data_IF_782996927699
#
_entry.id   IF_782996927699
#
_cell.length_a   1.000
_cell.length_b   1.000
_cell.length_c   1.000
_cell.angle_alpha   90.00
_cell.angle_beta   90.00
_cell.angle_gamma   90.00
#
_symmetry.space_group_name_H-M   'P 1'
#
loop_
_entity.id
_entity.type
_entity.pdbx_description
1 polymer ?
#
# COMPACT_ATOMS: atom_id res chain seq x y z
N UNK A 1 7.97 -10.77 -7.96
CA UNK A 1 8.02 -11.16 -6.84
C UNK A 1 9.39 -11.62 -6.24
N UNK A 2 10.27 -11.33 -5.21
CA UNK A 2 9.35 -11.39 -3.85
C UNK A 2 9.28 -10.37 -2.44
N UNK A 3 8.35 -10.09 -2.41
CA UNK A 3 8.32 -9.50 -0.81
C UNK A 3 8.99 -11.13 0.08
N UNK A 4 9.88 -11.30 1.00
CA UNK A 4 10.49 -12.58 1.35
C UNK A 4 9.03 -13.43 1.59
N UNK A 5 8.69 -13.99 1.25
CA UNK A 5 7.68 -15.22 0.97
C UNK A 5 6.33 -15.05 0.24
N UNK A 6 6.35 -14.38 -0.50
CA UNK A 6 5.16 -14.29 -1.51
C UNK A 6 3.78 -13.74 -1.33
N UNK A 7 4.15 -13.13 0.07
CA UNK A 7 3.10 -12.14 0.87
C UNK A 7 2.90 -10.43 0.46
N UNK A 8 1.78 -10.51 -0.61
CA UNK A 8 1.19 -8.79 -0.73
C UNK A 8 0.02 -8.77 0.30
N UNK A 9 0.72 -7.59 0.78
CA UNK A 9 -0.57 -6.67 1.64
C UNK A 9 -1.82 -6.75 0.93
N UNK A 10 -3.10 -6.80 1.11
CA UNK A 10 -4.30 -6.61 0.85
C UNK A 10 -5.30 -5.95 1.59
N UNK A 11 -5.27 -4.71 1.10
CA UNK A 11 -6.14 -3.47 1.92
C UNK A 11 -7.33 -3.92 1.83
N UNK A 12 -8.46 -3.29 2.43
CA UNK A 12 -9.49 -3.57 2.67
C UNK A 12 -10.02 -2.13 2.96
N UNK A 13 -10.85 -1.11 2.28
CA UNK A 13 -11.44 0.21 2.35
C UNK A 13 -12.78 -0.14 2.14
N UNK A 14 -13.59 0.78 3.57
CA UNK A 14 -15.21 1.10 3.55
C UNK A 14 -15.44 2.18 3.02
N UNK A 15 -16.27 2.39 1.99
CA UNK A 15 -16.66 3.80 1.28
C UNK A 15 -15.35 4.64 -0.14
N UNK A 16 -16.02 5.63 -0.26
CA UNK A 16 -15.31 6.21 -1.16
C UNK A 16 -14.12 7.05 -0.58
N UNK A 17 -12.98 7.21 -1.52
CA UNK A 17 -11.96 7.74 -0.66
C UNK A 17 -10.31 7.50 -1.75
N UNK A 18 -9.21 8.03 -1.29
CA UNK A 18 -7.98 7.33 -2.12
C UNK A 18 -7.44 6.69 -1.07
N UNK A 19 -6.87 5.60 -1.81
CA UNK A 19 -5.58 4.64 -1.66
C UNK A 19 -3.72 5.08 -1.40
N UNK A 20 -3.05 6.03 -0.54
CA UNK A 20 -1.60 6.36 -1.41
C UNK A 20 -0.62 5.08 -0.88
N UNK A 21 0.22 5.35 -1.81
CA UNK A 21 1.12 4.51 -1.55
C UNK A 21 2.40 4.92 -1.54
N UNK A 22 3.92 4.85 -1.07
CA UNK A 22 5.30 4.92 -1.10
C UNK A 22 6.05 3.75 -0.88
N UNK A 23 6.98 3.59 -2.30
CA UNK A 23 7.64 2.76 -1.69
C UNK A 23 9.59 3.50 -1.51
N UNK A 24 10.16 3.29 -1.11
CA UNK A 24 10.97 3.75 -0.37
C UNK A 24 12.57 2.50 0.33
N UNK A 25 13.41 3.50 0.44
CA UNK A 25 14.78 2.39 0.92
C UNK A 25 14.99 1.66 -0.40
N UNK A 26 16.17 2.33 -0.98
CA UNK A 26 16.30 2.12 -2.76
C UNK A 26 17.51 1.35 -2.27
N UNK A 27 17.57 0.14 -3.00
CA UNK A 27 18.67 -0.97 -3.00
C UNK A 27 19.53 -0.86 -4.18
N UNK A 28 19.36 0.48 -5.31
CA UNK A 28 20.04 0.72 -6.51
C UNK A 28 20.37 2.32 -6.34
N UNK A 29 21.70 2.64 -5.93
CA UNK A 29 21.80 4.02 -5.89
C UNK A 29 21.73 5.53 -6.98
N UNK A 30 20.86 4.61 -8.11
CA UNK A 30 20.21 5.68 -8.81
C UNK A 30 18.90 5.76 -8.92
N UNK A 31 18.25 5.09 -8.37
CA UNK A 31 16.44 5.30 -8.04
C UNK A 31 16.21 6.45 -7.03
N UNK A 32 14.42 7.30 -7.10
CA UNK A 32 14.40 7.95 -6.02
C UNK A 32 12.60 6.96 -5.80
N UNK A 33 12.55 7.42 -4.51
CA UNK A 33 11.39 6.81 -3.81
C UNK A 33 10.39 7.26 -4.56
N UNK A 34 9.49 6.40 -4.74
CA UNK A 34 8.28 6.86 -5.43
C UNK A 34 6.71 6.87 -4.97
N UNK A 35 6.24 7.44 -5.11
CA UNK A 35 4.38 7.26 -4.65
C UNK A 35 3.46 7.37 -6.36
N UNK A 36 2.10 6.88 -4.85
CA UNK A 36 1.17 6.45 -6.48
C UNK A 36 -0.17 6.38 -5.56
N UNK A 37 -1.61 6.85 -6.24
CA UNK A 37 -2.17 6.89 -5.37
C UNK A 37 -3.47 6.32 -6.32
N UNK A 38 -4.51 5.86 -6.03
CA UNK A 38 -5.70 5.20 -6.69
C UNK A 38 -7.02 5.39 -6.00
N UNK A 39 -8.27 5.94 -6.24
CA UNK A 39 -9.36 6.14 -5.96
C UNK A 39 -10.40 5.60 -5.76
N UNK A 40 -11.33 5.34 -5.24
CA UNK A 40 -12.53 4.37 -5.36
C UNK A 40 -13.85 5.88 -4.98
N UNK A 41 -15.01 5.19 -5.55
CA UNK A 41 -16.34 5.94 -5.78
C UNK A 41 -17.19 5.16 -4.79
N UNK A 42 -16.65 3.54 -4.53
CA UNK A 42 -17.43 2.87 -4.23
C UNK A 42 -18.31 2.91 -2.70
N UNK A 43 -19.47 2.80 -2.63
CA UNK A 43 -19.68 2.72 -1.03
C UNK A 43 -19.44 2.02 0.13
N UNK A 44 -19.69 0.89 -0.82
CA UNK A 44 -18.90 -0.50 -0.11
C UNK A 44 -17.63 -0.90 0.44
N UNK A 45 -17.09 -2.05 0.27
CA UNK A 45 -16.05 -2.59 0.64
C UNK A 45 -15.44 -2.54 -0.94
N UNK A 46 -14.13 -1.75 -0.66
CA UNK A 46 -12.91 -2.30 -1.79
C UNK A 46 -11.83 -2.69 -1.41
N UNK A 47 -11.32 -3.58 -2.10
CA UNK A 47 -10.27 -4.34 -2.02
C UNK A 47 -8.95 -4.07 -3.20
N UNK A 48 -7.76 -3.58 -2.59
CA UNK A 48 -6.55 -3.52 -3.20
C UNK A 48 -5.42 -4.44 -2.58
N UNK A 49 -4.99 -4.92 -3.38
CA UNK A 49 -3.89 -5.94 -3.68
C UNK A 49 -2.71 -4.80 -4.20
N UNK A 50 -1.41 -4.70 -3.00
CA UNK A 50 -0.76 -3.91 -3.15
C UNK A 50 0.50 -4.58 -3.83
N UNK A 51 1.48 -3.90 -4.59
CA UNK A 51 2.28 -5.29 -4.86
C UNK A 51 4.02 -4.05 -5.24
N UNK A 52 4.91 -4.35 -5.52
CA UNK A 52 6.12 -3.28 -5.38
C UNK A 52 7.17 -4.01 -6.16
N UNK A 53 8.49 -3.41 -6.80
CA UNK A 53 9.40 -3.92 -7.62
C UNK A 53 10.48 -4.20 -6.10
N UNK A 54 11.33 -5.14 -6.68
CA UNK A 54 12.11 -5.52 -5.55
C UNK A 54 13.57 -4.79 -5.69
N UNK A 55 13.46 -3.21 -6.57
CA UNK A 55 14.05 -2.30 -6.06
C UNK A 55 14.29 -1.91 -5.08
N UNK A 56 13.45 -2.05 -4.07
CA UNK A 56 12.55 -0.94 -3.22
C UNK A 56 12.70 -1.91 -1.83
N UNK A 57 13.34 -1.52 -0.48
CA UNK A 57 13.11 -1.98 0.60
C UNK A 57 12.08 -1.97 1.51
N UNK A 58 11.27 -1.22 0.91
CA UNK A 58 10.35 -1.37 2.04
C UNK A 58 9.19 -0.05 1.11
N UNK A 59 7.50 -0.12 1.86
CA UNK A 59 6.74 0.74 1.14
C UNK A 59 5.84 0.94 2.78
N UNK A 60 5.18 2.00 2.60
CA UNK A 60 4.19 2.87 3.08
C UNK A 60 2.86 2.52 2.23
N UNK A 61 1.62 2.61 3.19
CA UNK A 61 0.79 3.55 2.61
C UNK A 61 -0.48 3.55 3.68
N UNK A 62 -1.53 4.85 3.26
CA UNK A 62 -2.55 5.08 4.04
C UNK A 62 -3.56 5.14 3.25
N UNK A 63 -4.54 5.29 3.27
CA UNK A 63 -6.39 5.36 3.87
C UNK A 63 -6.66 6.98 3.52
N UNK A 64 -7.04 7.92 2.75
CA UNK A 64 -7.76 9.24 2.92
C UNK A 64 -9.42 8.69 2.21
N UNK A 65 -10.10 8.21 3.51
CA UNK A 65 -11.26 8.48 3.03
C UNK A 65 -11.88 8.29 4.72
N UNK A 66 -13.33 8.67 4.65
CA UNK A 66 -14.36 8.56 5.49
C UNK A 66 -14.47 8.23 6.60
N UNK A 67 -14.44 6.59 5.63
CA UNK A 67 -14.69 4.67 6.11
C UNK A 67 -13.48 4.19 6.81
N UNK A 68 -13.68 3.25 7.23
CA UNK A 68 -12.69 2.55 7.94
C UNK A 68 -11.80 1.93 6.67
N UNK A 69 -10.38 1.17 7.45
CA UNK A 69 -9.28 0.32 6.26
C UNK A 69 -8.55 0.18 6.96
N UNK A 70 -8.80 -1.26 6.69
CA UNK A 70 -7.98 -2.41 7.72
C UNK A 70 -6.49 -2.91 6.50
N UNK A 71 -5.92 -4.04 7.02
CA UNK A 71 -5.02 -4.37 5.56
C UNK A 71 -4.68 -6.11 6.56
N UNK A 72 -4.25 -6.88 5.71
CA UNK A 72 -3.95 -8.47 6.13
C UNK A 72 -2.75 -8.53 5.00
N UNK A 73 -1.64 -9.33 5.62
CA UNK A 73 -0.60 -9.62 4.35
C UNK A 73 -0.58 -10.74 3.93
N UNK A 74 -1.03 -11.70 2.75
CA UNK A 74 -1.52 -12.29 1.78
C UNK A 74 -2.79 -12.88 2.53
N UNK A 75 -2.83 -14.51 3.06
CA UNK A 75 -3.40 -15.38 3.65
C UNK A 75 -3.51 -14.85 4.92
N UNK A 76 -3.11 -14.34 5.65
CA UNK A 76 -3.14 -14.37 7.01
C UNK A 76 -4.87 -13.78 7.34
N UNK A 77 -5.72 -13.91 8.25
CA UNK A 77 -6.78 -13.80 9.03
C UNK A 77 -6.50 -12.92 10.28
N UNK A 78 -5.45 -12.12 10.42
CA UNK A 78 -5.05 -10.75 11.25
C UNK A 78 -5.26 -9.83 10.01
N UNK A 79 -5.57 -8.88 10.76
CA UNK A 79 -6.45 -7.38 9.78
C UNK A 79 -5.36 -6.37 11.45
N UNK A 80 -4.99 -5.60 10.56
CA UNK A 80 -4.53 -4.55 11.15
C UNK A 80 -5.05 -3.17 10.41
N UNK A 81 -5.20 -1.93 11.57
CA UNK A 81 -5.79 -0.74 10.95
C UNK A 81 -4.61 -0.65 9.83
N UNK A 82 -4.89 0.25 8.94
CA UNK A 82 -4.32 1.36 8.30
C UNK A 82 -4.25 2.42 8.52
N UNK A 83 -2.74 3.24 8.59
CA UNK A 83 -2.57 4.70 8.64
C UNK A 83 -3.71 5.71 8.02
N UNK A 84 -3.48 6.87 8.12
CA UNK A 84 -4.67 7.88 7.58
C UNK A 84 -3.66 9.16 6.94
N UNK A 85 -2.05 9.19 6.78
CA UNK A 85 -1.44 10.45 6.55
C UNK A 85 -0.08 9.88 5.84
N UNK A 86 0.85 10.44 5.62
CA UNK A 86 1.73 10.40 5.26
C UNK A 86 2.95 10.28 6.83
N UNK A 87 2.35 10.98 7.92
CA UNK A 87 2.77 11.39 9.12
C UNK A 87 2.40 10.33 9.75
N UNK A 88 0.90 9.46 9.45
CA UNK A 88 1.06 8.34 10.34
C UNK A 88 0.30 6.90 9.20
N UNK A 89 1.32 6.75 8.72
CA UNK A 89 1.37 5.37 7.56
C UNK A 89 1.20 3.73 8.29
N UNK A 90 0.97 3.40 7.74
CA UNK A 90 1.30 1.93 7.75
C UNK A 90 2.84 1.20 7.12
N UNK A 91 3.48 0.89 7.48
CA UNK A 91 4.83 0.57 6.59
C UNK A 91 4.89 -0.53 6.82
N UNK A 92 5.41 -1.15 5.61
CA UNK A 92 6.25 -2.63 5.80
C UNK A 92 7.66 -2.71 5.22
N UNK A 93 8.86 -3.02 5.50
CA UNK A 93 10.08 -3.13 5.20
C UNK A 93 10.00 -4.30 4.64
N UNK A 94 11.05 -4.91 4.15
CA UNK A 94 11.40 -5.96 3.44
C UNK A 94 11.74 -6.93 4.14
N UNK A 95 12.28 -6.11 5.84
CA UNK A 95 12.07 -7.37 6.32
C UNK A 95 10.74 -8.16 7.12
N UNK A 96 9.66 -7.77 6.27
CA UNK A 96 8.28 -7.93 6.54
C UNK A 96 7.89 -7.45 8.26
N UNK A 97 8.26 -6.45 8.62
CA UNK A 97 7.94 -6.38 10.23
C UNK A 97 7.25 -5.06 9.80
N UNK A 98 5.51 -5.09 10.61
CA UNK A 98 4.67 -4.21 10.07
C UNK A 98 4.73 -3.00 11.02
N UNK A 99 5.00 -1.80 10.44
CA UNK A 99 5.54 -0.71 11.08
C UNK A 99 3.91 0.42 11.71
N UNK A 100 3.05 0.62 12.41
CA UNK A 100 2.05 1.21 12.56
C UNK A 100 2.36 2.24 12.85
N UNK A 101 1.42 3.48 12.45
CA UNK A 101 1.94 5.10 12.33
C UNK A 101 3.22 5.53 12.30
N UNK A 102 4.02 4.96 11.10
CA UNK A 102 4.96 5.52 10.19
C UNK A 102 4.97 6.45 9.56
N UNK A 103 5.90 7.82 10.31
CA UNK A 103 6.07 9.13 9.53
C UNK A 103 6.95 9.07 8.34
N UNK A 104 6.79 9.00 7.11
CA UNK A 104 7.58 8.90 6.13
C UNK A 104 7.26 10.44 5.13
N UNK A 105 6.49 11.70 5.55
CA UNK A 105 6.18 12.41 4.87
C UNK A 105 6.77 13.34 4.05
N UNK A 106 8.47 13.44 5.25
CA UNK A 106 9.84 13.82 4.36
C UNK A 106 10.45 13.02 2.96
N UNK A 107 10.03 11.56 3.27
CA UNK A 107 10.21 10.62 1.93
C UNK A 107 9.09 11.11 0.73
N UNK A 108 7.77 11.20 1.34
CA UNK A 108 7.29 11.47 0.29
C UNK A 108 7.22 12.80 -0.29
N UNK A 109 7.18 13.86 0.60
CA UNK A 109 7.70 15.03 -0.02
C UNK A 109 8.72 15.46 -1.44
N UNK A 110 9.63 14.26 -1.64
CA UNK A 110 10.97 14.33 -2.28
C UNK A 110 10.75 13.29 -3.56
N UNK A 111 9.26 12.27 -3.31
CA UNK A 111 9.36 11.11 -3.93
C UNK A 111 8.33 11.31 -5.23
N UNK A 112 9.35 10.68 -6.34
CA UNK A 112 8.32 11.18 -7.91
C UNK A 112 7.10 10.53 -8.05
N UNK A 113 6.64 11.03 -8.33
CA UNK A 113 4.58 10.58 -8.39
C UNK A 113 4.68 9.94 -9.81
N UNK A 114 3.92 8.88 -9.81
CA UNK A 114 4.68 8.03 -11.17
C UNK A 114 3.24 6.91 -11.45
N UNK A 115 1.74 7.99 -10.67
CA UNK A 115 0.63 7.08 -10.63
C UNK A 115 0.78 5.21 -10.20
N UNK A 116 -0.24 5.10 -11.51
CA UNK A 116 -0.08 3.38 -11.02
C UNK A 116 0.81 2.74 -12.74
N UNK A 117 0.97 3.35 -13.58
CA UNK A 117 1.02 3.35 -15.00
C UNK A 117 2.79 2.66 -15.19
N UNK A 118 3.73 2.45 -13.81
CA UNK A 118 5.08 2.07 -13.68
C UNK A 118 5.39 0.62 -13.76
N UNK A 119 6.25 -0.64 -13.93
CA UNK A 119 6.14 -1.59 -13.30
C UNK A 119 7.41 -1.39 -12.54
N UNK A 120 7.52 -0.57 -11.36
CA UNK A 120 7.89 -0.78 -10.25
C UNK A 120 6.67 -0.96 -9.50
N UNK A 121 5.52 -0.74 -9.10
CA UNK A 121 4.01 -1.10 -8.83
C UNK A 121 2.78 -1.50 -9.40
N UNK A 122 2.03 -1.85 -8.39
CA UNK A 122 0.72 -2.83 -8.78
C UNK A 122 -0.15 -2.59 -7.49
N UNK A 123 -1.41 -1.86 -7.87
CA UNK A 123 -2.26 -1.59 -7.03
C UNK A 123 -3.68 -1.91 -8.16
N UNK A 124 -4.62 -3.03 -7.63
CA UNK A 124 -5.44 -3.75 -7.95
C UNK A 124 -6.55 -3.59 -7.25
N UNK A 125 -7.80 -2.65 -7.72
CA UNK A 125 -8.74 -2.39 -7.03
C UNK A 125 -9.53 -3.52 -8.11
N UNK A 126 -10.52 -4.28 -6.49
CA UNK A 126 -11.24 -5.01 -6.59
C UNK A 126 -12.51 -4.82 -5.94
N UNK A 127 -13.67 -4.59 -6.52
CA UNK A 127 -14.93 -4.19 -6.81
C UNK A 127 -15.52 -5.70 -5.49
N UNK A 128 -16.10 -6.01 -4.37
CA UNK A 128 -16.99 -6.73 -4.09
C UNK A 128 -16.13 -7.64 -3.05
N UNK A 129 -16.66 -8.43 -2.51
CA UNK A 129 -16.56 -10.05 -1.79
C UNK A 129 -14.89 -10.73 -2.32
N UNK A 130 -14.35 -10.67 -1.79
CA UNK A 130 -12.96 -11.62 -1.97
C UNK A 130 -12.58 -12.74 -2.53
N UNK A 131 -14.08 -13.57 -1.96
CA UNK A 131 -14.29 -14.76 -2.24
C UNK A 131 -14.66 -15.36 -3.25
N UNK A 132 -14.93 -14.27 -4.22
CA UNK A 132 -15.17 -14.89 -5.82
C UNK A 132 -14.17 -14.73 -6.87
N UNK A 133 -12.58 -14.63 -6.09
CA UNK A 133 -11.53 -15.20 -6.82
C UNK A 133 -11.13 -16.07 -6.66
N UNK A 134 -11.15 -17.34 -5.99
CA UNK A 134 -11.06 -19.02 -6.60
C UNK A 134 -10.76 -19.33 -7.33
#
# INVERSE_FOLDING_TARGET
>A
MDYVNGVAPIVTTFGPGTLHHLTYGITFSNMQAVTGSLSTSDEGATHWVLGFSYYFSGFAFYWDGPGEAFFRLGNSTATEAVGNSWTNATGVPSNGEIILGLNVASTAATAANRGLNQGTFVVYKVPGNLDDLD
#
